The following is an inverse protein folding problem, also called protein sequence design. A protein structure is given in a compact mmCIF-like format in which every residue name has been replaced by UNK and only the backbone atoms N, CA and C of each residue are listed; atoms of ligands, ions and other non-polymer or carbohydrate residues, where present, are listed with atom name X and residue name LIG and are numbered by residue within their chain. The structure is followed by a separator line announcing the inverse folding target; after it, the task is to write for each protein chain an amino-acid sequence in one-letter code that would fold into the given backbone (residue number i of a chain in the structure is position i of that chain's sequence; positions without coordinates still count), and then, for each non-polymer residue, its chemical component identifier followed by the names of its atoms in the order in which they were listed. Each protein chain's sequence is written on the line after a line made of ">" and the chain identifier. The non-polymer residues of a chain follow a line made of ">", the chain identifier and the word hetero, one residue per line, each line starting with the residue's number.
data_IF_211577353193
#
_entry.id   IF_211577353193
#
_cell.length_a   1.000
_cell.length_b   1.000
_cell.length_c   1.000
_cell.angle_alpha   90.00
_cell.angle_beta   90.00
_cell.angle_gamma   90.00
#
_symmetry.space_group_name_H-M   'P 1'
#
loop_
_entity.id
_entity.type
_entity.pdbx_description
1 polymer ?
#
# COMPACT_ATOMS: atom_id res chain seq x y z
N UNK A 1 -2.44 11.74 17.99
CA UNK A 1 -1.97 12.06 16.41
C UNK A 1 -3.24 11.33 15.65
N UNK A 2 -3.59 11.53 14.62
CA UNK A 2 -4.46 10.74 13.66
C UNK A 2 -3.47 10.00 12.81
N UNK A 3 -3.82 8.79 13.20
CA UNK A 3 -2.89 7.83 11.91
C UNK A 3 -3.46 7.51 10.84
N UNK A 4 -3.00 8.32 9.62
CA UNK A 4 -3.28 8.02 8.53
C UNK A 4 -3.05 6.55 7.72
N UNK A 5 -3.82 5.84 7.09
CA UNK A 5 -3.88 4.47 6.41
C UNK A 5 -4.41 4.88 4.99
N UNK A 6 -3.61 4.73 4.12
CA UNK A 6 -4.18 5.14 2.73
C UNK A 6 -4.60 3.20 2.57
N UNK A 7 -5.50 3.05 1.62
CA UNK A 7 -6.26 1.90 0.93
C UNK A 7 -6.36 1.92 -0.17
N UNK A 8 -5.33 1.21 -1.10
CA UNK A 8 -5.35 0.77 -2.61
C UNK A 8 -6.25 -0.15 -3.03
N UNK A 9 -6.44 -0.40 -4.04
CA UNK A 9 -7.42 -0.96 -4.86
C UNK A 9 -7.52 -0.89 -5.66
N UNK A 10 -6.74 -2.30 -6.59
CA UNK A 10 -6.73 -1.98 -7.96
C UNK A 10 -7.67 -3.05 -8.91
N UNK A 11 -8.80 -3.06 -7.92
CA UNK A 11 -10.07 -4.07 -8.91
C UNK A 11 -10.46 -3.22 -9.87
N UNK A 12 -11.37 -3.84 -10.64
CA UNK A 12 -11.83 -3.29 -12.58
C UNK A 12 -13.05 -3.52 -12.32
N UNK A 13 -14.08 -4.35 -11.66
CA UNK A 13 -14.56 -4.73 -11.60
C UNK A 13 -16.11 -4.02 -10.93
N UNK A 14 -17.59 -4.07 -11.05
CA UNK A 14 -18.32 -3.47 -9.94
C UNK A 14 -19.55 -4.60 -9.99
N UNK A 15 -19.59 -4.84 -8.71
CA UNK A 15 -18.91 -4.83 -8.10
C UNK A 15 -17.82 -5.97 -7.81
N UNK A 16 -16.48 -5.35 -7.04
CA UNK A 16 -15.09 -5.73 -7.06
C UNK A 16 -15.11 -6.72 -5.76
N UNK A 17 -14.54 -8.24 -5.81
CA UNK A 17 -13.70 -8.55 -4.66
C UNK A 17 -12.68 -8.43 -3.96
N UNK A 18 -11.87 -7.13 -5.09
CA UNK A 18 -10.39 -6.60 -4.71
C UNK A 18 -11.03 -5.56 -3.55
N UNK A 19 -11.54 -4.95 -4.08
CA UNK A 19 -12.36 -3.44 -3.31
C UNK A 19 -12.56 -4.30 -1.82
N UNK A 20 -13.73 -5.36 -1.89
CA UNK A 20 -14.36 -5.81 -0.63
C UNK A 20 -13.36 -6.09 -0.02
N UNK A 21 -11.78 -7.47 -0.58
CA UNK A 21 -11.03 -7.74 0.31
C UNK A 21 -10.46 -6.53 1.45
N UNK A 22 -10.06 -4.85 0.22
CA UNK A 22 -9.42 -3.68 0.90
C UNK A 22 -10.41 -3.57 1.88
N UNK A 23 -11.64 -3.09 1.90
CA UNK A 23 -12.34 -3.04 2.34
C UNK A 23 -12.64 -3.62 4.38
N UNK A 24 -11.85 -4.97 4.00
CA UNK A 24 -12.05 -5.97 5.20
C UNK A 24 -10.88 -5.39 5.84
N UNK A 25 -9.98 -5.53 4.94
CA UNK A 25 -8.59 -5.33 5.88
C UNK A 25 -8.08 -3.59 6.49
N UNK A 26 -9.16 -2.96 5.65
CA UNK A 26 -9.02 -1.35 6.47
C UNK A 26 -9.63 -1.76 7.96
N UNK A 27 -10.90 -2.13 7.79
CA UNK A 27 -11.78 -2.16 9.09
C UNK A 27 -11.25 -2.75 9.88
N UNK A 28 -10.37 -4.24 9.78
CA UNK A 28 -9.61 -4.94 10.90
C UNK A 28 -8.90 -4.08 11.58
N UNK A 29 -7.95 -3.44 10.76
CA UNK A 29 -6.44 -2.76 10.97
C UNK A 29 -6.86 -1.79 11.38
N UNK A 30 -7.89 -0.80 11.15
CA UNK A 30 -8.79 0.53 12.16
C UNK A 30 -8.94 -0.06 13.21
N UNK A 31 -10.19 -1.38 13.52
CA UNK A 31 -10.23 -1.83 14.89
C UNK A 31 -8.74 -1.75 15.99
N UNK A 32 -7.37 -2.78 15.34
CA UNK A 32 -6.39 -2.73 15.99
C UNK A 32 -5.96 -1.62 16.49
N UNK A 33 -5.58 -0.86 15.49
CA UNK A 33 -4.87 0.74 15.84
C UNK A 33 -5.61 1.13 16.51
N UNK A 34 -7.34 1.51 16.88
CA UNK A 34 -7.88 1.99 17.52
C UNK A 34 -7.86 1.24 19.25
N UNK A 35 -7.93 -0.26 19.26
CA UNK A 35 -7.81 -1.37 20.19
C UNK A 35 -6.76 -0.41 21.24
N UNK A 36 -5.34 -0.12 20.26
CA UNK A 36 -3.80 0.11 20.61
C UNK A 36 -3.98 1.80 21.29
N UNK A 37 -4.96 2.65 20.92
CA UNK A 37 -4.97 3.72 21.05
C UNK A 37 -4.98 5.02 20.53
N UNK A 38 -4.99 4.39 19.23
CA UNK A 38 -4.59 5.26 18.07
C UNK A 38 -5.96 6.24 17.44
N UNK A 39 -6.30 7.16 16.86
CA UNK A 39 -6.99 7.62 16.21
C UNK A 39 -7.05 7.75 14.57
N UNK A 40 -7.93 6.82 14.40
CA UNK A 40 -7.77 6.33 12.63
C UNK A 40 -8.68 6.99 11.45
N UNK A 41 -7.80 7.67 10.28
CA UNK A 41 -8.23 7.95 9.13
C UNK A 41 -8.27 7.64 8.05
N UNK A 42 -9.18 6.28 7.30
CA UNK A 42 -8.37 5.59 6.23
C UNK A 42 -9.02 6.41 4.93
N UNK A 43 -7.74 6.73 3.97
CA UNK A 43 -7.61 7.25 2.74
C UNK A 43 -7.91 6.00 1.65
N UNK A 44 -8.94 6.06 0.95
CA UNK A 44 -9.57 5.00 -0.08
C UNK A 44 -9.28 5.54 -1.66
N UNK A 45 -8.20 4.66 -2.16
CA UNK A 45 -7.49 4.86 -3.15
C UNK A 45 -8.33 3.76 -4.61
N UNK A 46 -9.22 4.17 -5.13
CA UNK A 46 -9.46 3.24 -6.25
C UNK A 46 -8.74 3.51 -7.58
N UNK A 47 -7.80 2.60 -8.56
CA UNK A 47 -7.10 2.95 -9.03
C UNK A 47 -7.55 3.17 -10.50
N UNK A 48 -9.12 2.25 -10.70
CA UNK A 48 -9.62 1.68 -11.48
C UNK A 48 -10.17 3.78 -12.05
N UNK A 49 -10.70 4.67 -11.05
CA UNK A 49 -10.67 6.18 -11.13
C UNK A 49 -9.47 6.62 -11.96
N UNK A 50 -8.48 6.48 -11.88
CA UNK A 50 -7.34 7.13 -12.51
C UNK A 50 -6.73 6.17 -13.67
N UNK A 51 -6.84 5.22 -14.33
CA UNK A 51 -6.90 4.34 -14.88
C UNK A 51 -6.26 4.90 -16.56
N UNK A 52 -6.89 6.01 -16.79
CA UNK A 52 -6.28 6.91 -17.75
C UNK A 52 -5.41 8.00 -17.92
N UNK A 53 -5.43 8.63 -16.22
CA UNK A 53 -4.63 9.81 -15.71
C UNK A 53 -3.32 8.82 -15.46
N UNK A 54 -3.15 8.02 -14.91
CA UNK A 54 -2.24 7.09 -14.90
C UNK A 54 -1.24 6.59 -16.36
N UNK A 55 -2.18 6.15 -17.22
CA UNK A 55 -1.84 5.59 -18.40
C UNK A 55 -0.93 7.21 -19.15
N UNK A 56 -1.41 8.44 -18.87
CA UNK A 56 -1.22 9.58 -19.60
C UNK A 56 0.27 9.92 -18.76
N UNK A 57 0.27 9.94 -17.35
CA UNK A 57 1.03 10.51 -16.58
C UNK A 57 2.79 9.77 -16.77
N UNK A 58 2.18 7.75 -17.47
CA UNK A 58 3.83 7.37 -17.88
C UNK A 58 4.06 8.03 -19.09
N UNK A 59 3.42 8.71 -20.04
CA UNK A 59 3.74 9.41 -20.89
C UNK A 59 4.62 10.42 -20.96
N UNK A 60 3.87 11.65 -20.47
CA UNK A 60 4.20 12.93 -20.00
C UNK A 60 5.24 13.56 -18.40
N UNK A 61 5.42 11.98 -17.48
CA UNK A 61 5.59 12.74 -16.10
C UNK A 61 4.89 13.72 -15.21
N UNK A 62 4.09 13.66 -15.94
CA UNK A 62 3.07 14.66 -14.93
C UNK A 62 1.86 14.11 -14.37
N UNK A 63 1.41 14.01 -13.36
CA UNK A 63 -0.25 13.41 -12.93
C UNK A 63 -1.22 14.90 -12.87
N UNK A 64 -2.22 14.47 -13.35
CA UNK A 64 -2.87 15.17 -13.43
C UNK A 64 -3.35 15.58 -12.02
N UNK A 65 -4.30 16.65 -11.32
CA UNK A 65 -4.66 17.07 -10.06
C UNK A 65 -5.20 15.91 -9.61
N UNK A 66 -6.29 15.35 -9.74
CA UNK A 66 -7.02 14.13 -8.80
C UNK A 66 -6.12 13.17 -8.96
N UNK A 67 -4.64 12.66 -9.66
CA UNK A 67 -3.94 11.62 -9.41
C UNK A 67 -3.00 12.01 -8.74
N UNK A 68 -2.42 13.23 -8.76
CA UNK A 68 -1.32 14.06 -7.45
C UNK A 68 -2.23 14.03 -6.34
N UNK A 69 -3.30 14.09 -6.20
CA UNK A 69 -3.93 13.86 -4.67
C UNK A 69 -4.12 12.09 -4.27
N UNK A 70 -4.02 11.50 -5.17
CA UNK A 70 -4.58 10.52 -4.88
C UNK A 70 -2.75 9.81 -4.59
N UNK A 71 -2.09 10.03 -5.36
CA UNK A 71 -0.40 9.84 -5.24
C UNK A 71 -0.11 10.46 -3.14
N UNK A 72 -0.01 11.86 -3.15
CA UNK A 72 0.04 12.55 -2.08
C UNK A 72 -0.46 11.35 -1.04
N UNK A 73 -2.16 11.34 -1.00
CA UNK A 73 -2.42 10.37 0.23
C UNK A 73 -1.48 9.00 0.22
N UNK A 74 -1.31 8.45 -0.51
CA UNK A 74 -0.48 7.39 -0.50
C UNK A 74 1.06 7.32 0.47
N UNK A 75 1.87 8.41 -0.14
CA UNK A 75 3.08 8.86 -0.04
C UNK A 75 3.20 9.67 1.74
N UNK A 76 2.24 10.14 2.04
CA UNK A 76 1.73 10.94 3.42
C UNK A 76 1.57 10.39 4.64
N UNK A 77 0.43 8.82 4.23
CA UNK A 77 -0.05 7.87 4.86
C UNK A 77 1.15 7.49 6.02
N UNK A 78 0.94 7.17 7.46
CA UNK A 78 2.08 6.16 8.10
C UNK A 78 1.73 4.99 7.56
N UNK A 79 0.69 4.23 6.89
CA UNK A 79 1.08 2.99 6.33
C UNK A 79 0.23 2.69 5.04
N UNK A 80 0.36 1.81 4.55
CA UNK A 80 -0.36 1.30 3.06
C UNK A 80 -0.82 0.12 3.20
N UNK A 81 -2.40 -0.08 2.72
CA UNK A 81 -2.74 -1.42 2.68
C UNK A 81 -3.23 -1.32 0.85
N UNK A 82 -2.03 -2.66 0.24
CA UNK A 82 -2.23 -2.37 -0.96
C UNK A 82 -2.93 -3.85 -1.29
N UNK A 83 -3.81 -3.73 -2.55
CA UNK A 83 -4.87 -5.22 -2.91
C UNK A 83 -4.98 -4.89 -4.39
N UNK A 84 -4.75 -6.22 -5.06
CA UNK A 84 -4.33 -6.20 -6.11
C UNK A 84 -5.09 -7.80 -6.78
N UNK A 85 -6.14 -7.70 -7.78
CA UNK A 85 -6.72 -8.87 -8.57
C UNK A 85 -4.70 -9.67 -9.21
N UNK A 86 -5.16 -10.90 -9.34
CA UNK A 86 -4.15 -11.73 -10.05
C UNK A 86 -4.73 -11.83 -11.28
N UNK A 87 -4.18 -11.34 -12.40
CA UNK A 87 -4.27 -11.20 -13.59
C UNK A 87 -2.80 -12.18 -14.43
N UNK A 88 -3.11 -13.13 -15.51
CA UNK A 88 -1.93 -13.46 -15.89
C UNK A 88 -0.47 -13.53 -14.99
N UNK A 89 -1.03 -14.63 -13.74
CA UNK A 89 -0.31 -15.34 -13.08
C UNK A 89 0.22 -14.27 -12.03
N UNK A 90 0.19 -12.44 -12.29
CA UNK A 90 0.74 -11.55 -11.30
C UNK A 90 -0.63 -10.60 -11.31
N UNK A 91 0.21 -9.28 -10.22
CA UNK A 91 -0.29 -8.15 -9.84
C UNK A 91 -1.02 -7.69 -11.20
N UNK A 92 -2.28 -7.13 -10.93
CA UNK A 92 -2.65 -6.42 -12.21
C UNK A 92 -1.54 -5.15 -12.61
N UNK A 93 -1.35 -4.83 -14.41
CA UNK A 93 -0.82 -3.78 -14.64
C UNK A 93 -1.30 -2.38 -14.29
N UNK A 94 -2.89 -2.36 -13.98
CA UNK A 94 -3.17 -0.82 -13.13
C UNK A 94 -2.39 -1.06 -12.48
N UNK A 95 -2.05 -1.72 -10.96
CA UNK A 95 -1.45 -1.86 -9.65
C UNK A 95 -0.08 -1.18 -10.04
N UNK A 96 0.73 -2.09 -10.93
CA UNK A 96 2.22 -1.56 -11.21
C UNK A 96 1.79 -0.34 -11.87
N UNK A 97 1.16 -0.06 -13.05
CA UNK A 97 1.53 1.27 -12.88
C UNK A 97 1.51 2.41 -12.30
N UNK A 98 0.56 2.38 -11.33
CA UNK A 98 0.61 3.17 -10.32
C UNK A 98 1.86 3.02 -9.01
N UNK A 99 2.78 2.40 -9.01
CA UNK A 99 3.85 2.18 -8.32
C UNK A 99 4.80 2.25 -8.92
N UNK A 100 4.76 2.26 -10.32
CA UNK A 100 5.75 3.13 -11.09
C UNK A 100 6.30 4.30 -11.35
N UNK A 101 4.70 5.47 -11.52
CA UNK A 101 4.46 6.86 -11.37
C UNK A 101 4.98 7.53 -10.30
N UNK A 102 5.34 6.36 -8.65
CA UNK A 102 5.81 7.38 -8.03
C UNK A 102 7.13 7.64 -7.74
N UNK A 103 7.30 8.94 -7.27
CA UNK A 103 8.83 9.28 -6.90
C UNK A 103 9.91 8.17 -5.83
N UNK A 104 11.07 8.23 -6.73
CA UNK A 104 11.74 6.99 -5.88
C UNK A 104 12.17 7.06 -4.32
N UNK A 105 12.23 6.37 -3.84
CA UNK A 105 11.89 6.54 -1.95
C UNK A 105 11.01 6.78 -1.54
N UNK A 106 10.13 7.53 -2.10
CA UNK A 106 7.92 7.46 -1.37
C UNK A 106 7.72 6.92 -0.55
N UNK A 107 8.17 5.60 -0.87
CA UNK A 107 7.60 3.85 0.13
C UNK A 107 8.68 3.69 0.99
N UNK A 108 9.99 4.50 0.88
CA UNK A 108 11.46 3.93 1.74
C UNK A 108 10.39 3.99 3.51
N UNK A 109 10.65 2.35 4.21
CA UNK A 109 10.11 2.46 5.39
C UNK A 109 8.59 2.44 5.81
N UNK A 110 7.80 2.76 4.66
CA UNK A 110 6.58 2.84 4.93
C UNK A 110 6.40 1.01 5.28
N UNK A 111 5.19 0.83 6.55
CA UNK A 111 4.28 -0.51 6.88
C UNK A 111 3.37 -0.47 5.46
N UNK A 112 3.70 -2.04 4.78
CA UNK A 112 2.57 -2.35 3.66
C UNK A 112 1.72 -3.86 4.59
N UNK A 113 0.89 -3.84 4.09
CA UNK A 113 0.25 -4.74 4.32
C UNK A 113 -1.11 -5.29 2.62
N UNK A 114 -0.19 -6.40 2.15
CA UNK A 114 -0.45 -6.43 0.93
C UNK A 114 -1.00 -7.53 1.10
N UNK A 115 -2.33 -7.20 -0.06
CA UNK A 115 -3.72 -8.41 -0.23
C UNK A 115 -3.82 -8.74 -1.57
N UNK A 116 -4.48 -10.13 -2.19
CA UNK A 116 -4.49 -10.31 -3.28
C UNK A 116 -5.62 -10.79 -3.82
N UNK A 117 -6.69 -10.79 -4.90
CA UNK A 117 -7.31 -11.64 -5.02
C UNK A 117 -7.73 -12.38 -6.22
N UNK A 118 -8.16 -13.69 -6.50
CA UNK A 118 -8.37 -14.16 -8.08
C UNK A 118 -9.43 -14.98 -7.85
N UNK A 119 -9.45 -15.78 -8.83
CA UNK A 119 -10.40 -17.20 -9.46
C UNK A 119 -10.00 -18.28 -8.45
N UNK A 120 -8.75 -18.62 -8.10
CA UNK A 120 -8.79 -20.01 -7.69
C UNK A 120 -7.01 -19.37 -6.32
N UNK A 121 -7.55 -20.37 -5.53
CA UNK A 121 -6.66 -20.55 -4.50
C UNK A 121 -4.81 -21.01 -4.91
N UNK A 122 -4.55 -21.31 -6.36
CA UNK A 122 -3.73 -21.48 -7.04
C UNK A 122 -2.59 -20.43 -7.05
N UNK A 123 -3.17 -19.34 -7.10
CA UNK A 123 -2.28 -18.28 -7.39
C UNK A 123 -1.67 -17.21 -6.64
N UNK A 124 -2.00 -18.10 -5.09
CA UNK A 124 -1.43 -17.43 -3.62
C UNK A 124 -0.57 -16.89 -3.62
N UNK A 125 0.54 -17.79 -4.17
CA UNK A 125 1.73 -17.67 -4.39
C UNK A 125 2.41 -15.73 -5.43
N UNK A 126 1.59 -15.30 -6.08
CA UNK A 126 1.65 -14.52 -6.28
C UNK A 126 1.94 -12.91 -5.30
N UNK A 127 1.88 -13.26 -4.70
CA UNK A 127 2.03 -12.24 -3.20
C UNK A 127 3.19 -12.54 -2.55
N UNK A 128 4.21 -13.59 -2.90
CA UNK A 128 5.26 -13.98 -2.01
C UNK A 128 6.06 -13.83 -3.50
N UNK A 129 6.04 -14.03 -4.83
CA UNK A 129 6.84 -14.02 -6.16
C UNK A 129 6.68 -12.83 -6.72
N UNK A 130 5.56 -12.06 -6.56
CA UNK A 130 5.39 -10.85 -7.03
C UNK A 130 5.22 -9.76 -6.42
N UNK A 131 3.98 -9.16 -5.51
CA UNK A 131 3.81 -8.83 -4.70
C UNK A 131 5.00 -7.94 -3.91
N UNK A 132 5.06 -8.96 -3.06
CA UNK A 132 5.97 -8.90 -1.91
C UNK A 132 7.52 -7.78 -2.29
N UNK A 133 7.80 -9.08 -3.64
CA UNK A 133 9.16 -8.53 -4.00
C UNK A 133 9.12 -6.79 -4.61
N UNK A 134 7.98 -6.56 -5.44
CA UNK A 134 7.40 -5.07 -5.66
C UNK A 134 7.98 -4.10 -4.54
N UNK A 135 7.43 -4.59 -3.36
CA UNK A 135 7.45 -3.56 -2.17
C UNK A 135 8.67 -3.48 -1.72
N UNK A 136 9.37 -4.73 -1.79
CA UNK A 136 11.06 -4.82 -1.26
C UNK A 136 12.02 -4.10 -1.91
N UNK A 137 11.40 -3.71 -3.17
CA UNK A 137 12.38 -3.16 -4.20
C UNK A 137 11.67 -1.22 -3.76
N UNK A 138 11.01 -1.15 -3.52
CA UNK A 138 10.36 0.40 -3.10
C UNK A 138 10.89 0.49 -1.19
N UNK A 139 11.57 -0.31 -1.15
CA UNK A 139 12.39 0.05 0.10
C UNK A 139 10.87 -0.44 1.74
N UNK A 140 10.05 -0.70 1.44
CA UNK A 140 9.02 -0.94 2.19
C UNK A 140 9.09 -1.80 3.05
N UNK A 141 8.55 -1.86 4.64
CA UNK A 141 8.04 -2.77 5.12
C UNK A 141 7.17 -3.54 5.07
N UNK A 142 6.92 -4.56 4.21
CA UNK A 142 5.82 -5.79 4.30
C UNK A 142 5.64 -6.42 5.54
N UNK A 143 4.71 -6.36 6.12
CA UNK A 143 4.66 -7.59 7.32
C UNK A 143 4.18 -8.78 6.69
N UNK A 144 4.68 -9.59 7.80
CA UNK A 144 4.50 -11.02 7.51
C UNK A 144 3.60 -11.67 6.59
N UNK A 145 2.18 -11.56 7.33
CA UNK A 145 1.15 -12.10 6.60
C UNK A 145 0.75 -11.24 5.82
N UNK A 146 0.85 -11.61 4.01
CA UNK A 146 -0.06 -11.25 3.01
C UNK A 146 -1.11 -11.82 2.86
N UNK A 147 -2.54 -11.81 2.82
CA UNK A 147 -4.28 -12.03 2.57
C UNK A 147 -4.36 -12.36 1.02
N UNK A 148 -4.33 -13.46 0.53
CA UNK A 148 -5.16 -14.16 -0.66
C UNK A 148 -6.45 -14.67 -0.54
N UNK A 149 -7.31 -13.47 -1.20
CA UNK A 149 -8.58 -14.49 -1.16
C UNK A 149 -9.11 -15.23 -2.92
N UNK A 150 -9.52 -16.16 -2.79
CA UNK A 150 -10.03 -16.59 -3.79
C UNK A 150 -11.48 -16.38 -4.05
N UNK A 151 -12.32 -17.04 -5.19
CA UNK A 151 -13.56 -16.88 -5.12
C UNK A 151 -14.96 -17.48 -4.27
N UNK A 152 -13.59 -18.79 -3.88
CA UNK A 152 -14.07 -19.83 -2.89
C UNK A 152 -14.10 -19.14 -1.28
N UNK A 153 -13.22 -18.13 -0.97
CA UNK A 153 -13.27 -17.86 0.08
C UNK A 153 -14.52 -16.68 0.67
N UNK A 154 -15.41 -16.84 -0.72
CA UNK A 154 -16.73 -15.84 -0.25
C UNK A 154 -17.55 -16.51 -0.48
N UNK A 155 -18.66 -16.06 0.74
CA UNK A 155 -19.93 -17.04 0.91
C UNK A 155 -19.91 -18.41 1.25
N UNK A 156 -18.90 -19.51 1.40
CA UNK A 156 -19.38 -20.66 2.19
C UNK A 156 -18.77 -20.78 3.23
N UNK A 157 -19.52 -21.84 4.31
CA UNK A 157 -19.78 -21.73 5.69
C UNK A 157 -18.42 -22.34 5.96
N UNK A 158 -17.44 -21.98 6.45
CA UNK A 158 -15.97 -22.30 7.38
C UNK A 158 -15.52 -21.47 6.09
N UNK A 159 -15.38 -21.31 5.01
CA UNK A 159 -14.32 -20.65 4.11
C UNK A 159 -13.75 -18.96 4.68
N UNK A 160 -14.88 -18.34 4.89
CA UNK A 160 -15.21 -16.57 5.16
C UNK A 160 -14.79 -16.82 6.47
N UNK A 161 -14.77 -17.85 7.39
CA UNK A 161 -14.09 -17.64 8.88
C UNK A 161 -12.33 -17.62 8.63
N UNK A 162 -12.34 -18.58 7.91
CA UNK A 162 -10.44 -18.49 7.45
C UNK A 162 -9.53 -18.18 6.92
N UNK A 163 -10.79 -17.06 6.15
CA UNK A 163 -10.18 -15.60 5.55
C UNK A 163 -10.34 -14.85 6.57
N UNK A 164 -11.09 -14.44 7.24
CA UNK A 164 -11.36 -13.47 8.40
C UNK A 164 -10.31 -13.72 9.70
N UNK A 165 -9.85 -14.78 9.61
CA UNK A 165 -9.08 -15.47 10.52
C UNK A 165 -7.16 -15.32 9.93
N UNK A 166 -7.21 -14.68 8.75
CA UNK A 166 -5.77 -14.71 8.46
C UNK A 166 -5.91 -13.16 7.96
N UNK A 167 -6.98 -12.32 7.38
CA UNK A 167 -7.51 -11.07 7.66
C UNK A 167 -6.96 -10.01 9.33
N UNK A 168 -7.04 -10.90 10.09
CA UNK A 168 -7.51 -10.45 11.31
C UNK A 168 -5.76 -10.62 12.06
N UNK A 169 -5.30 -11.09 11.63
CA UNK A 169 -3.57 -11.85 11.98
C UNK A 169 -3.15 -10.61 10.90
N UNK A 170 -2.97 -9.95 9.93
CA UNK A 170 -2.76 -9.37 9.08
C UNK A 170 -2.88 -7.91 9.70
N UNK A 171 -3.97 -7.83 10.16
CA UNK A 171 -3.70 -6.06 10.68
C UNK A 171 -3.57 -6.56 12.06
N UNK A 172 -3.34 -7.28 12.61
CA UNK A 172 -2.90 -6.99 13.79
C UNK A 172 -1.33 -6.66 14.00
N UNK A 173 -0.79 -7.36 12.80
CA UNK A 173 0.82 -7.57 12.68
C UNK A 173 0.84 -6.08 12.05
N UNK A 174 0.22 -5.35 11.16
CA UNK A 174 0.23 -4.38 10.66
C UNK A 174 -0.04 -2.80 11.72
N UNK A 175 -0.86 -3.05 12.29
CA UNK A 175 -0.82 -2.53 13.69
C UNK A 175 0.01 -2.24 14.48
N UNK A 176 0.45 -3.06 14.96
CA UNK A 176 2.31 -3.56 15.73
C UNK A 176 2.68 -2.51 14.97
N UNK A 177 3.10 -3.09 13.66
CA UNK A 177 4.43 -2.14 12.51
C UNK A 177 4.12 -0.75 12.95
N UNK A 178 2.95 -0.64 12.75
CA UNK A 178 2.58 1.19 12.58
C UNK A 178 2.73 2.23 14.54
N UNK A 179 2.12 1.18 15.37
CA UNK A 179 2.02 1.48 16.43
C UNK A 179 3.90 1.78 17.22
N UNK A 180 4.59 0.58 16.76
CA UNK A 180 6.18 0.97 17.00
C UNK A 180 6.90 1.21 16.85
N UNK A 181 6.18 2.31 15.41
CA UNK A 181 7.28 3.30 14.95
C UNK A 181 7.15 4.58 15.70
N UNK A 182 8.50 5.30 15.82
CA UNK A 182 8.55 6.57 15.78
C UNK A 182 7.67 7.60 15.09
N UNK A 183 6.86 8.47 15.10
CA UNK A 183 6.11 9.50 14.58
C UNK A 183 7.43 10.35 13.91
N UNK A 184 8.06 10.00 12.33
CA UNK A 184 8.72 10.42 11.67
C UNK A 184 8.21 10.44 10.19
N UNK A 185 7.27 11.45 9.40
CA UNK A 185 7.41 11.91 8.39
C UNK A 185 8.44 11.91 7.92
N UNK A 186 8.52 11.72 6.59
CA UNK A 186 9.51 11.83 5.96
C UNK A 186 10.37 12.69 5.95
N UNK A 187 11.82 12.93 6.24
CA UNK A 187 12.23 14.13 6.68
C UNK A 187 12.60 14.50 5.35
N UNK A 188 11.70 15.75 5.17
CA UNK A 188 11.84 17.05 3.91
C UNK A 188 13.83 17.28 4.01
N UNK A 189 14.46 16.92 2.96
CA UNK A 189 15.89 17.30 2.49
C UNK A 189 16.28 18.78 2.20
N UNK A 190 15.39 19.35 2.63
CA UNK A 190 15.61 20.59 2.51
C UNK A 190 14.85 21.51 3.78
N UNK A 191 14.07 20.76 4.86
CA UNK A 191 14.16 21.12 5.84
C UNK A 191 15.38 21.54 6.86
N UNK A 192 16.24 20.98 7.05
CA UNK A 192 17.70 21.19 7.52
C UNK A 192 18.55 21.43 5.92
N UNK A 193 19.27 21.91 4.88
CA UNK A 193 19.71 22.15 4.02
C UNK A 193 21.23 22.13 5.00
N UNK A 194 22.32 21.13 4.11
CA UNK A 194 23.59 20.94 4.72
C UNK A 194 24.02 22.82 4.29
N UNK A 195 25.06 23.63 5.22
CA UNK A 195 25.07 24.97 5.43
C UNK A 195 26.07 24.85 4.21
N UNK A 196 26.31 25.97 3.05
CA UNK A 196 26.59 26.23 1.73
C UNK A 196 28.01 25.96 2.05
N UNK A 197 28.83 26.81 3.18
CA UNK A 197 29.83 26.65 3.86
C UNK A 197 31.01 24.95 3.95
N UNK A 198 29.88 24.13 4.74
CA UNK A 198 29.98 22.79 4.31
C UNK A 198 30.38 21.62 3.19
N UNK A 199 29.30 21.95 2.09
CA UNK A 199 29.35 21.47 1.21
C UNK A 199 30.83 21.92 0.77
N UNK A 200 31.14 23.80 0.40
CA UNK A 200 32.54 23.92 0.16
C UNK A 200 33.67 23.10 0.74
N UNK A 201 33.58 23.19 2.35
CA UNK A 201 34.54 22.38 2.82
C UNK A 201 34.83 21.03 2.47
N UNK A 202 34.01 20.53 2.18
CA UNK A 202 34.07 18.52 1.93
C UNK A 202 34.57 18.76 0.59
N UNK A 203 34.58 19.57 -0.28
CA UNK A 203 34.76 19.47 -1.56
C UNK A 203 36.40 20.39 -1.88
N UNK A 204 36.82 20.43 -1.22
CA UNK A 204 38.38 21.36 -1.01
C UNK A 204 38.96 20.18 -1.36
N UNK A 205 39.98 19.78 -2.46
CA UNK A 205 41.18 19.16 -2.65
C UNK A 205 42.09 19.39 -1.45
N UNK A 206 42.33 18.14 -1.07
CA UNK A 206 43.61 18.10 0.29
C UNK A 206 44.52 18.54 -0.25
#
# INVERSE_FOLDING_TARGET
>A
MTTRIAVVSAGLSQPSSTRLLADRLATATARELRAGGAEVELDFVDLRDHARELADNLITGFPAPSLRSAIDQVVTADGLIAVTPIFSASYSGLFKTFFDVLEPDSLAGKPVLAGATGGTERHSLALEHAVRPLFAYLRSIVVPTAVYAASSDWGAHGADQALNNRIDRAASEFATQILGRPSAGPADPYDEPTPFADLLAANLPR
#
